data_IF_032203626781
#
_entry.id   IF_032203626781
#
_cell.length_a   1.000
_cell.length_b   1.000
_cell.length_c   1.000
_cell.angle_alpha   90.00
_cell.angle_beta   90.00
_cell.angle_gamma   90.00
#
_symmetry.space_group_name_H-M   'P 1'
#
loop_
_entity.id
_entity.type
_entity.pdbx_description
1 polymer ?
#
# COMPACT_ATOMS: atom_id res chain seq x y z
N UNK A 1 -22.12 -45.71 84.26
CA UNK A 1 -23.74 -45.94 84.58
C UNK A 1 -24.30 -45.68 83.60
N UNK A 2 -25.39 -46.47 83.32
CA UNK A 2 -26.59 -46.10 82.43
C UNK A 2 -27.47 -45.48 83.01
N UNK A 3 -28.45 -44.38 82.31
CA UNK A 3 -29.81 -44.25 82.35
C UNK A 3 -30.21 -43.87 81.30
N UNK A 4 -31.17 -44.77 80.58
CA UNK A 4 -32.37 -44.49 79.82
C UNK A 4 -33.33 -43.82 80.58
N UNK A 5 -34.52 -42.55 79.58
CA UNK A 5 -35.41 -42.39 80.11
C UNK A 5 -35.71 -41.70 78.70
N UNK A 6 -36.16 -42.42 77.40
CA UNK A 6 -38.16 -42.31 77.58
C UNK A 6 -38.66 -41.50 77.48
N UNK A 7 -38.87 -41.07 76.37
CA UNK A 7 -40.12 -40.52 75.29
C UNK A 7 -40.46 -40.48 73.79
N UNK A 8 -41.27 -41.55 74.01
CA UNK A 8 -42.18 -41.91 72.99
C UNK A 8 -43.06 -40.24 72.32
N UNK A 9 -43.09 -40.16 71.24
CA UNK A 9 -44.38 -39.76 71.00
C UNK A 9 -43.78 -40.00 68.92
N UNK A 10 -44.82 -40.56 68.21
CA UNK A 10 -45.11 -40.55 67.02
C UNK A 10 -46.41 -39.39 66.78
N UNK A 11 -46.13 -38.90 65.90
CA UNK A 11 -46.91 -37.91 65.28
C UNK A 11 -46.37 -37.43 63.67
N UNK A 12 -46.79 -38.85 62.62
CA UNK A 12 -47.64 -38.64 61.47
C UNK A 12 -47.26 -36.97 61.18
N UNK A 13 -47.14 -36.63 60.24
CA UNK A 13 -47.21 -35.45 59.57
C UNK A 13 -45.97 -34.99 58.15
N UNK A 14 -46.68 -35.37 57.34
CA UNK A 14 -46.59 -35.10 55.81
C UNK A 14 -44.49 -34.77 55.10
N UNK A 15 -44.67 -35.70 54.09
CA UNK A 15 -44.32 -35.24 53.09
C UNK A 15 -44.41 -33.76 52.05
N UNK A 16 -42.81 -33.18 52.37
CA UNK A 16 -42.84 -32.03 51.11
C UNK A 16 -41.77 -32.44 50.68
N UNK A 17 -41.40 -32.83 49.34
CA UNK A 17 -40.48 -32.47 48.27
C UNK A 17 -40.18 -31.05 48.24
N UNK A 18 -39.19 -31.06 48.52
CA UNK A 18 -38.33 -30.10 47.95
C UNK A 18 -37.98 -29.64 46.87
N UNK A 19 -38.12 -29.43 45.48
CA UNK A 19 -38.32 -29.07 44.46
C UNK A 19 -37.53 -27.82 44.28
N UNK A 20 -36.78 -28.23 44.55
CA UNK A 20 -36.26 -26.46 44.33
C UNK A 20 -35.53 -26.04 42.79
N UNK A 21 -36.28 -25.44 42.28
CA UNK A 21 -35.93 -23.91 41.71
C UNK A 21 -34.90 -24.69 40.81
N UNK A 22 -34.82 -24.73 39.71
CA UNK A 22 -34.46 -24.61 38.27
C UNK A 22 -34.66 -23.14 37.32
N UNK A 23 -34.17 -22.33 38.38
CA UNK A 23 -34.15 -20.84 37.89
C UNK A 23 -33.46 -20.64 36.59
N UNK A 24 -34.29 -20.05 35.58
CA UNK A 24 -33.73 -20.32 34.54
C UNK A 24 -32.62 -19.28 34.17
N UNK A 25 -31.55 -20.21 33.85
CA UNK A 25 -30.03 -19.48 33.59
C UNK A 25 -30.42 -18.79 31.81
N UNK A 26 -31.17 -17.80 32.30
CA UNK A 26 -30.80 -17.38 30.95
C UNK A 26 -30.49 -17.14 29.61
N UNK A 27 -31.52 -17.64 28.72
CA UNK A 27 -31.79 -17.20 27.50
C UNK A 27 -31.63 -16.10 26.52
N UNK A 28 -31.99 -15.13 27.51
CA UNK A 28 -31.77 -13.71 27.34
C UNK A 28 -29.96 -13.64 27.08
N UNK A 29 -29.32 -14.20 27.54
CA UNK A 29 -27.72 -14.25 27.98
C UNK A 29 -27.06 -14.06 25.80
N UNK A 30 -27.60 -14.75 25.35
CA UNK A 30 -27.66 -15.48 24.39
C UNK A 30 -27.89 -14.02 23.40
N UNK A 31 -28.85 -13.71 23.08
CA UNK A 31 -30.06 -12.82 22.38
C UNK A 31 -28.88 -11.55 22.25
N UNK A 32 -28.95 -11.18 23.52
CA UNK A 32 -28.05 -9.56 24.34
C UNK A 32 -26.17 -9.65 23.56
N UNK A 33 -26.10 -10.66 23.46
CA UNK A 33 -24.68 -11.03 22.83
C UNK A 33 -24.48 -11.27 21.46
N UNK A 34 -25.31 -11.31 20.69
CA UNK A 34 -25.66 -11.56 19.06
C UNK A 34 -26.11 -9.79 19.07
N UNK A 35 -26.55 -9.24 19.73
CA UNK A 35 -26.94 -7.31 18.78
C UNK A 35 -25.64 -6.86 19.95
N UNK A 36 -24.73 -6.90 20.51
CA UNK A 36 -23.73 -6.22 21.02
C UNK A 36 -22.96 -6.61 19.56
N UNK A 37 -22.83 -7.48 19.47
CA UNK A 37 -21.52 -8.53 18.29
C UNK A 37 -21.95 -7.44 16.60
N UNK A 38 -23.56 -8.09 16.51
CA UNK A 38 -23.87 -6.71 15.11
C UNK A 38 -23.79 -4.82 15.73
N UNK A 39 -23.91 -4.59 16.15
CA UNK A 39 -23.52 -3.18 16.81
C UNK A 39 -22.22 -3.62 16.42
N UNK A 40 -21.12 -4.01 17.11
CA UNK A 40 -20.24 -3.81 17.06
C UNK A 40 -19.41 -4.14 15.76
N UNK A 41 -19.69 -4.72 14.91
CA UNK A 41 -19.86 -5.33 13.47
C UNK A 41 -20.00 -3.87 12.75
N UNK A 42 -21.15 -3.59 12.99
CA UNK A 42 -22.02 -2.11 12.17
C UNK A 42 -20.75 -0.93 12.33
N UNK A 43 -20.34 -0.92 14.17
CA UNK A 43 -19.79 0.29 13.79
C UNK A 43 -17.96 0.34 13.23
N UNK A 44 -17.54 -1.08 13.36
CA UNK A 44 -16.16 -1.40 12.91
C UNK A 44 -16.24 -0.89 11.31
N UNK A 45 -17.15 -1.51 10.83
CA UNK A 45 -17.81 -1.39 9.03
C UNK A 45 -18.22 0.13 8.78
N UNK A 46 -18.58 0.69 9.66
CA UNK A 46 -19.16 2.55 9.61
C UNK A 46 -17.66 3.06 9.51
N UNK A 47 -16.83 2.78 10.82
CA UNK A 47 -15.31 2.94 11.26
C UNK A 47 -14.38 3.04 9.87
N UNK A 48 -14.30 1.76 8.91
CA UNK A 48 -13.59 1.68 8.06
C UNK A 48 -14.13 2.00 6.63
N UNK A 49 -15.29 2.68 6.41
CA UNK A 49 -15.71 3.32 5.67
C UNK A 49 -16.07 4.45 5.54
N UNK A 50 -15.64 5.00 6.93
CA UNK A 50 -15.16 6.51 6.73
C UNK A 50 -14.22 6.84 6.96
N UNK A 51 -13.44 5.99 8.02
CA UNK A 51 -11.60 6.36 7.76
C UNK A 51 -11.28 5.79 6.45
N UNK A 52 -11.42 5.04 5.99
CA UNK A 52 -10.97 4.61 4.85
C UNK A 52 -11.03 5.31 3.55
N UNK A 53 -11.93 6.37 2.70
CA UNK A 53 -11.37 7.54 1.99
C UNK A 53 -10.45 8.63 2.55
N UNK A 54 -10.63 8.86 3.76
CA UNK A 54 -9.74 9.84 4.23
C UNK A 54 -8.09 9.42 4.49
N UNK A 55 -8.37 8.11 4.62
CA UNK A 55 -6.88 7.46 4.58
C UNK A 55 -6.12 7.20 3.39
N UNK A 56 -6.99 7.04 2.36
CA UNK A 56 -6.76 6.97 1.02
C UNK A 56 -6.16 8.80 0.28
N UNK A 57 -6.87 9.76 0.87
CA UNK A 57 -6.15 10.87 0.57
C UNK A 57 -4.76 11.30 1.38
N UNK A 58 -4.92 10.82 2.44
CA UNK A 58 -3.36 11.07 3.36
C UNK A 58 -2.21 9.87 2.38
N UNK A 59 -2.67 8.88 2.47
CA UNK A 59 -1.92 8.10 1.41
C UNK A 59 -1.26 8.51 0.50
N UNK A 60 -1.95 8.98 -0.88
CA UNK A 60 -1.63 9.38 -2.11
C UNK A 60 -0.76 11.02 -1.28
N UNK A 61 -0.94 11.81 -0.44
CA UNK A 61 -0.29 13.02 -0.04
C UNK A 61 1.11 12.58 0.19
N UNK A 62 1.09 11.48 1.17
CA UNK A 62 2.63 10.95 1.71
C UNK A 62 3.29 10.03 0.66
N UNK A 63 2.47 9.70 0.02
CA UNK A 63 3.16 8.63 -1.45
C UNK A 63 2.63 9.35 -2.46
N UNK A 64 3.44 10.30 -2.90
CA UNK A 64 3.03 10.69 -4.41
C UNK A 64 3.01 9.37 -5.45
N UNK A 65 2.57 9.08 -6.54
CA UNK A 65 2.31 8.80 -7.28
C UNK A 65 3.68 8.45 -8.20
N UNK A 66 4.99 7.34 -8.39
CA UNK A 66 5.84 7.45 -8.98
C UNK A 66 5.64 8.27 -10.30
N UNK A 67 6.79 9.05 -10.78
CA UNK A 67 7.05 10.10 -12.18
C UNK A 67 7.47 9.28 -12.68
N UNK A 68 7.60 8.73 -13.05
CA UNK A 68 7.78 7.40 -14.30
C UNK A 68 6.73 6.17 -14.52
N UNK A 69 7.46 5.84 -16.06
CA UNK A 69 6.37 3.88 -16.29
C UNK A 69 7.69 3.20 -16.14
N UNK A 70 7.34 2.21 -15.79
CA UNK A 70 8.39 0.62 -15.58
C UNK A 70 8.71 -0.03 -17.07
N UNK A 71 8.95 -0.63 -17.98
CA UNK A 71 9.27 -1.18 -19.13
C UNK A 71 10.00 -1.74 -19.62
N UNK A 72 10.22 -2.29 -20.27
CA UNK A 72 11.38 -3.27 -21.03
C UNK A 72 12.06 -2.32 -22.26
N UNK A 73 13.72 -2.18 -21.37
CA UNK A 73 14.43 -0.82 -22.58
C UNK A 73 15.40 -1.85 -23.20
N UNK A 74 15.40 -2.48 -22.85
CA UNK A 74 16.78 -4.04 -22.71
C UNK A 74 17.34 -3.74 -25.01
N UNK A 75 16.42 -3.61 -25.98
CA UNK A 75 16.40 -3.00 -26.73
C UNK A 75 16.81 -1.79 -27.07
N UNK A 76 16.77 -0.81 -26.57
CA UNK A 76 17.02 0.79 -26.32
C UNK A 76 18.71 0.62 -25.89
N UNK A 77 19.36 0.06 -25.34
CA UNK A 77 20.46 0.24 -23.89
C UNK A 77 21.40 -0.47 -25.14
N UNK A 78 20.88 -1.70 -25.73
CA UNK A 78 21.62 -2.42 -27.16
C UNK A 78 22.17 -1.56 -27.99
N UNK A 79 21.10 -0.91 -28.45
CA UNK A 79 21.16 -0.14 -29.71
C UNK A 79 22.35 1.12 -29.03
N UNK A 80 21.87 1.67 -28.12
CA UNK A 80 23.13 3.06 -27.31
C UNK A 80 24.24 2.92 -27.11
N UNK A 81 24.55 1.57 -26.69
CA UNK A 81 25.77 1.13 -25.99
C UNK A 81 26.04 1.53 -24.51
N UNK A 82 24.72 2.04 -23.78
CA UNK A 82 24.80 2.50 -22.34
C UNK A 82 23.64 2.26 -21.91
N UNK A 83 24.18 1.29 -20.32
CA UNK A 83 22.72 1.19 -19.59
C UNK A 83 21.68 2.81 -18.99
N UNK A 84 22.24 3.85 -19.63
CA UNK A 84 21.33 4.93 -19.19
C UNK A 84 20.94 5.95 -20.58
N UNK A 85 20.10 6.22 -21.19
CA UNK A 85 19.91 6.72 -22.03
C UNK A 85 19.22 8.18 -22.32
N UNK A 86 19.26 9.26 -22.53
CA UNK A 86 18.69 10.53 -22.64
C UNK A 86 18.16 11.10 -23.66
N UNK A 87 17.31 11.00 -24.28
CA UNK A 87 16.32 12.19 -25.07
C UNK A 87 16.44 13.34 -24.91
N UNK A 88 17.21 14.35 -25.75
CA UNK A 88 16.57 15.73 -25.58
C UNK A 88 16.61 16.71 -26.38
N UNK A 89 16.87 17.79 -26.17
CA UNK A 89 16.48 19.02 -27.89
C UNK A 89 18.22 19.68 -27.76
N UNK A 90 18.77 20.41 -28.36
CA UNK A 90 20.08 21.52 -28.33
C UNK A 90 19.70 22.86 -27.77
N UNK A 91 18.04 22.81 -27.91
CA UNK A 91 17.96 24.31 -27.37
C UNK A 91 17.07 24.38 -26.25
N UNK A 92 17.43 23.10 -25.24
CA UNK A 92 16.18 22.70 -23.90
C UNK A 92 16.69 23.07 -22.95
N UNK A 93 16.70 24.01 -22.14
CA UNK A 93 17.40 24.51 -20.78
C UNK A 93 16.96 23.26 -19.81
N UNK A 94 16.07 22.32 -19.67
CA UNK A 94 15.60 21.53 -18.51
C UNK A 94 16.03 20.15 -18.99
N UNK A 95 17.08 19.90 -20.54
CA UNK A 95 18.14 18.82 -20.40
C UNK A 95 18.96 19.22 -20.46
N UNK A 96 19.34 20.59 -20.34
CA UNK A 96 20.64 20.58 -19.92
C UNK A 96 20.68 20.08 -18.37
N UNK A 97 20.05 21.21 -17.56
CA UNK A 97 19.91 20.41 -16.07
C UNK A 97 19.91 19.11 -15.72
N UNK A 98 19.15 18.20 -16.74
CA UNK A 98 19.30 16.75 -16.91
C UNK A 98 20.59 16.10 -16.74
N UNK A 99 21.47 16.47 -18.12
CA UNK A 99 22.89 16.66 -18.13
C UNK A 99 23.44 16.59 -17.40
N UNK A 100 23.44 18.02 -16.75
CA UNK A 100 24.16 18.39 -15.88
C UNK A 100 24.06 17.47 -14.05
N UNK A 101 22.78 17.00 -13.93
CA UNK A 101 22.64 15.63 -12.84
C UNK A 101 23.28 14.45 -13.35
N UNK A 102 23.16 14.16 -14.80
CA UNK A 102 23.82 12.73 -14.56
C UNK A 102 25.55 12.84 -14.55
N UNK A 103 25.88 13.93 -14.90
CA UNK A 103 27.51 14.27 -15.16
C UNK A 103 27.73 14.47 -13.56
N UNK A 104 27.31 15.28 -12.20
CA UNK A 104 27.63 15.06 -11.18
C UNK A 104 26.93 14.30 -10.52
N UNK A 105 26.32 13.24 -10.79
CA UNK A 105 26.06 11.55 -10.29
C UNK A 105 27.17 10.93 -10.91
N UNK A 106 27.79 11.03 -11.81
CA UNK A 106 29.09 10.98 -12.18
C UNK A 106 28.14 8.67 -13.25
N UNK A 107 27.39 9.79 -13.79
CA UNK A 107 26.69 8.24 -14.43
C UNK A 107 27.09 8.40 -16.04
N UNK A 108 27.14 7.18 -16.52
CA UNK A 108 27.89 7.19 -17.66
C UNK A 108 26.59 6.89 -18.25
N UNK A 109 26.58 8.11 -19.60
CA UNK A 109 25.08 7.87 -20.08
C UNK A 109 24.69 8.21 -22.15
N UNK A 110 24.01 7.84 -22.28
CA UNK A 110 23.92 7.82 -24.11
C UNK A 110 22.72 9.37 -24.43
N UNK A 111 23.33 10.17 -24.62
CA UNK A 111 22.73 11.36 -25.19
C UNK A 111 21.83 11.19 -26.56
N UNK A 112 21.18 11.36 -26.81
CA UNK A 112 20.08 11.27 -28.25
C UNK A 112 19.51 12.55 -28.64
N UNK A 113 20.18 13.36 -28.89
CA UNK A 113 19.46 14.71 -29.38
C UNK A 113 18.83 14.80 -30.62
N UNK A 114 17.34 14.83 -30.60
CA UNK A 114 16.43 14.55 -31.54
C UNK A 114 15.96 15.55 -32.81
N UNK A 115 16.56 16.89 -32.56
CA UNK A 115 16.45 17.66 -33.54
C UNK A 115 18.34 17.64 -34.46
N UNK A 116 19.15 17.04 -34.32
CA UNK A 116 20.43 16.82 -34.96
C UNK A 116 20.23 15.47 -35.40
N UNK A 117 19.62 14.48 -35.27
CA UNK A 117 19.64 13.33 -35.79
C UNK A 117 18.10 12.91 -35.73
N UNK A 118 18.16 12.62 -36.91
CA UNK A 118 17.19 11.29 -37.62
C UNK A 118 16.75 10.25 -36.76
N UNK A 119 17.81 9.75 -36.56
CA UNK A 119 17.45 8.27 -35.72
C UNK A 119 17.32 7.95 -34.60
N UNK A 120 17.98 9.86 -33.48
CA UNK A 120 16.79 9.80 -32.19
C UNK A 120 15.84 10.02 -32.30
N UNK A 121 15.45 11.00 -33.46
CA UNK A 121 13.92 11.40 -33.43
C UNK A 121 12.82 10.19 -33.78
N UNK A 122 13.10 9.24 -35.37
CA UNK A 122 12.71 8.11 -35.11
C UNK A 122 12.23 7.42 -33.88
N UNK A 123 13.53 6.95 -32.81
CA UNK A 123 13.48 5.95 -31.46
C UNK A 123 12.76 6.34 -30.65
N UNK A 124 12.73 7.88 -30.62
CA UNK A 124 11.94 8.95 -29.72
C UNK A 124 10.26 8.77 -29.89
N UNK A 125 9.72 8.61 -31.43
CA UNK A 125 8.77 8.65 -31.57
C UNK A 125 7.98 7.25 -31.30
N UNK A 126 9.47 6.12 -31.82
CA UNK A 126 8.82 4.72 -31.32
C UNK A 126 8.74 4.56 -30.22
N UNK A 127 8.83 5.57 -29.03
CA UNK A 127 9.04 4.96 -27.62
C UNK A 127 7.74 5.65 -27.15
N UNK A 128 7.04 6.27 -27.82
CA UNK A 128 6.06 7.68 -27.51
C UNK A 128 6.54 8.46 -27.22
N UNK A 129 7.23 9.19 -27.13
CA UNK A 129 8.27 10.37 -26.86
C UNK A 129 7.33 11.55 -27.41
N UNK A 130 6.56 12.08 -26.30
CA UNK A 130 5.44 13.49 -26.62
C UNK A 130 6.31 14.76 -26.13
N UNK A 131 7.08 14.69 -25.64
CA UNK A 131 8.12 15.65 -24.84
C UNK A 131 9.37 15.31 -23.84
N UNK A 132 10.50 16.26 -24.02
CA UNK A 132 12.07 16.18 -23.58
C UNK A 132 11.83 16.94 -22.62
N UNK A 133 12.83 17.02 -21.41
CA UNK A 133 13.99 15.38 -21.21
C UNK A 133 13.09 14.28 -21.57
N UNK A 134 13.61 13.48 -21.79
CA UNK A 134 13.15 11.96 -21.58
C UNK A 134 14.27 10.90 -21.31
N UNK A 135 14.32 10.47 -20.47
CA UNK A 135 15.32 9.24 -19.37
C UNK A 135 14.62 8.13 -19.14
N UNK A 136 16.11 7.32 -19.89
CA UNK A 136 15.49 5.88 -19.19
C UNK A 136 17.01 5.33 -18.48
N UNK A 137 16.53 4.81 -17.73
CA UNK A 137 17.19 4.16 -16.78
C UNK A 137 16.83 2.74 -15.86
N UNK A 138 17.55 1.74 -16.29
CA UNK A 138 17.26 0.57 -15.96
C UNK A 138 15.85 -0.17 -16.85
N UNK A 139 15.17 -0.01 -16.06
CA UNK A 139 13.00 -0.56 -16.37
C UNK A 139 12.64 0.95 -16.29
N UNK A 140 12.82 2.13 -15.86
CA UNK A 140 12.47 2.82 -15.61
C UNK A 140 12.38 4.28 -16.55
N UNK A 141 11.38 4.56 -17.46
CA UNK A 141 11.27 5.63 -18.15
C UNK A 141 9.99 6.69 -17.27
N UNK A 142 11.47 8.20 -17.54
CA UNK A 142 11.19 9.62 -17.05
C UNK A 142 10.86 9.81 -17.59
N UNK A 143 9.59 10.98 -17.58
CA UNK A 143 9.48 12.36 -18.82
C UNK A 143 9.59 13.31 -17.72
N UNK A 144 10.72 14.87 -18.46
CA UNK A 144 10.64 15.68 -18.04
C UNK A 144 11.81 16.00 -16.77
N UNK A 145 12.02 16.95 -16.22
CA UNK A 145 13.23 17.27 -15.39
C UNK A 145 12.26 16.98 -14.09
N UNK A 146 13.07 16.17 -13.01
CA UNK A 146 12.32 15.79 -11.68
C UNK A 146 13.90 15.27 -10.71
N UNK A 147 14.47 16.18 -10.53
CA UNK A 147 15.94 15.71 -10.00
C UNK A 147 15.67 14.36 -8.94
N UNK A 148 14.72 14.71 -8.08
CA UNK A 148 14.28 13.54 -7.03
C UNK A 148 14.04 12.12 -7.62
N UNK A 149 13.49 11.99 -8.72
CA UNK A 149 12.95 10.58 -9.35
C UNK A 149 14.12 10.21 -10.37
N UNK A 150 14.74 11.31 -10.49
CA UNK A 150 16.10 10.76 -11.28
C UNK A 150 16.75 10.12 -10.69
N UNK A 151 17.31 11.06 -9.57
CA UNK A 151 18.69 10.12 -8.56
C UNK A 151 18.27 8.79 -7.68
N UNK A 152 16.55 9.31 -7.33
CA UNK A 152 16.09 7.40 -6.90
C UNK A 152 16.27 6.24 -7.94
N UNK A 153 15.86 6.61 -9.03
CA UNK A 153 16.49 5.62 -10.44
C UNK A 153 17.54 5.42 -10.54
N UNK A 154 18.22 6.26 -10.74
CA UNK A 154 19.89 5.93 -10.79
C UNK A 154 20.42 5.10 -9.85
N UNK A 155 19.64 5.23 -8.36
CA UNK A 155 20.35 4.54 -7.07
C UNK A 155 19.79 3.35 -7.42
N UNK A 156 18.25 2.81 -7.66
CA UNK A 156 17.72 1.40 -8.23
C UNK A 156 18.22 0.91 -9.10
N UNK A 157 19.18 1.49 -10.16
CA UNK A 157 20.20 1.04 -11.08
C UNK A 157 21.43 0.68 -10.96
N UNK A 158 21.89 0.64 -9.64
CA UNK A 158 22.89 0.86 -8.88
C UNK A 158 22.99 -0.46 -8.28
N UNK A 159 21.94 -0.68 -8.05
CA UNK A 159 22.08 -1.95 -6.59
C UNK A 159 21.78 -3.42 -7.55
#
# INVERSE_FOLDING_TARGET
MQKQTSDLTPSIGVTTNSRTASGGKTWWQGLMKSTAYVVALALFLGLGLWTGPRLHAVYQRVFPEPSYVTGNYDALYRQAGKSVVMFSRSTCPFCREVRELLEREHVDFRELVIDQSADAKRQFEALGGSRVPMLFVGDRRIIGFREETIRQSLESARR
#
